data_IF_771762248650
#
_entry.id   IF_771762248650
#
_cell.length_a   1.000
_cell.length_b   1.000
_cell.length_c   1.000
_cell.angle_alpha   90.00
_cell.angle_beta   90.00
_cell.angle_gamma   90.00
#
_symmetry.space_group_name_H-M   'P 1'
#
loop_
_entity.id
_entity.type
_entity.pdbx_description
1 polymer ?
#
# COMPACT_ATOMS: atom_id res chain seq x y z
N UNK A 1 -1.88 -14.34 -6.17
CA UNK A 1 -1.13 -12.56 -5.61
C UNK A 1 -0.49 -12.79 -4.44
N UNK A 2 0.72 -12.28 -4.53
CA UNK A 2 1.43 -12.36 -3.90
C UNK A 2 1.64 -11.63 -2.44
N UNK A 3 0.75 -11.66 -1.95
CA UNK A 3 0.69 -10.68 -0.75
C UNK A 3 1.03 -11.62 0.58
N UNK A 4 1.82 -11.26 1.18
CA UNK A 4 1.43 -12.42 2.66
C UNK A 4 0.62 -12.39 3.73
N UNK A 5 -0.32 -10.78 3.93
CA UNK A 5 -0.85 -10.97 4.89
C UNK A 5 -2.14 -10.15 4.56
N UNK A 6 -3.45 -9.90 4.58
CA UNK A 6 -4.36 -8.95 4.09
C UNK A 6 -5.18 -8.57 5.56
N UNK A 7 -4.85 -7.34 5.74
CA UNK A 7 -5.35 -7.00 7.14
C UNK A 7 -6.85 -5.95 7.10
N UNK A 8 -8.13 -5.58 7.54
CA UNK A 8 -9.28 -4.48 7.37
C UNK A 8 -9.46 -4.16 8.81
N UNK A 9 -9.74 -2.99 8.45
CA UNK A 9 -10.13 -1.75 9.32
C UNK A 9 -11.27 -1.23 8.75
N UNK A 10 -12.12 -0.37 9.99
CA UNK A 10 -13.50 0.08 9.27
C UNK A 10 -13.41 1.61 9.54
N UNK A 11 -12.39 1.71 9.85
CA UNK A 11 -12.13 3.60 9.74
C UNK A 11 -10.72 3.89 10.14
N UNK A 12 -9.84 5.37 9.70
CA UNK A 12 -9.16 5.84 9.72
C UNK A 12 -8.31 5.44 10.74
N UNK A 13 -8.87 5.17 12.22
CA UNK A 13 -8.16 5.51 13.37
C UNK A 13 -7.57 3.85 13.70
N UNK A 14 -8.56 3.04 13.45
CA UNK A 14 -8.42 1.66 13.70
C UNK A 14 -7.57 1.48 12.82
N UNK A 15 -7.35 1.88 11.34
CA UNK A 15 -6.09 1.84 10.15
C UNK A 15 -5.06 1.98 10.50
N UNK A 16 -4.55 3.41 11.40
CA UNK A 16 -3.23 3.84 11.82
C UNK A 16 -3.38 3.27 13.13
N UNK A 17 -3.55 2.34 13.98
CA UNK A 17 -2.95 1.63 15.58
C UNK A 17 -2.99 -0.37 14.67
N UNK A 18 -3.39 -0.53 13.45
CA UNK A 18 -3.26 -1.30 12.92
C UNK A 18 -2.15 -1.28 12.36
N UNK A 19 -1.62 -0.23 11.59
CA UNK A 19 -0.53 -0.21 10.72
C UNK A 19 0.99 0.05 11.49
N UNK A 20 0.40 0.74 12.91
CA UNK A 20 1.79 0.73 13.31
C UNK A 20 2.39 -0.76 13.97
N UNK A 21 0.98 -1.78 13.81
CA UNK A 21 1.42 -2.83 14.51
C UNK A 21 1.62 -4.21 13.43
N UNK A 22 1.46 -3.88 12.16
CA UNK A 22 1.67 -4.61 10.73
C UNK A 22 2.71 -4.11 9.55
N UNK A 23 3.14 -3.00 9.91
CA UNK A 23 3.66 -2.42 9.26
C UNK A 23 3.54 -1.94 7.43
N UNK A 24 2.50 -2.09 7.10
CA UNK A 24 1.93 -2.25 5.70
C UNK A 24 3.00 -1.67 4.58
N UNK A 25 2.75 -2.80 3.95
CA UNK A 25 3.54 -2.32 2.50
C UNK A 25 3.01 -1.90 1.34
N UNK A 26 1.48 -2.14 1.74
CA UNK A 26 0.48 -1.46 0.32
C UNK A 26 -0.87 -1.00 1.44
N UNK A 27 -1.61 0.33 1.37
CA UNK A 27 -2.57 0.35 2.00
C UNK A 27 -3.73 1.22 1.12
N UNK A 28 -4.72 0.81 1.02
CA UNK A 28 -5.80 0.96 0.32
C UNK A 28 -6.75 1.52 0.78
N UNK A 29 -7.29 2.65 0.74
CA UNK A 29 -7.90 3.28 1.68
C UNK A 29 -9.27 4.46 0.91
N UNK A 30 -10.64 4.39 1.94
CA UNK A 30 -11.45 4.84 1.16
C UNK A 30 -10.98 6.45 1.20
N UNK A 31 -11.77 7.43 0.32
CA UNK A 31 -11.82 8.39 0.70
C UNK A 31 -12.29 9.30 1.86
N UNK A 32 -14.06 8.12 1.68
CA UNK A 32 -14.82 9.29 2.55
C UNK A 32 -14.81 7.82 3.88
N UNK A 33 -14.35 8.09 5.16
CA UNK A 33 -14.70 7.14 5.91
C UNK A 33 -15.42 7.95 7.29
N UNK A 34 -15.95 7.46 8.19
CA UNK A 34 -16.31 7.40 9.10
C UNK A 34 -15.52 8.18 10.11
N UNK A 35 -15.58 8.98 11.51
CA UNK A 35 -14.58 9.22 12.14
C UNK A 35 -13.13 10.28 11.76
N UNK A 36 -12.38 9.45 10.69
CA UNK A 36 -11.50 9.87 10.09
C UNK A 36 -11.16 9.64 9.04
N UNK A 37 -11.28 11.12 8.38
CA UNK A 37 -11.09 10.91 6.64
C UNK A 37 -10.04 10.52 6.04
N UNK A 38 -10.00 9.40 5.00
CA UNK A 38 -9.03 8.99 3.85
C UNK A 38 -7.39 9.48 3.94
N UNK A 39 -8.21 10.79 3.35
CA UNK A 39 -7.15 11.70 3.08
C UNK A 39 -6.14 12.60 4.44
N UNK A 40 -7.06 12.32 5.51
CA UNK A 40 -6.17 12.87 7.04
C UNK A 40 -5.30 11.52 7.45
N UNK A 41 -5.79 10.37 7.10
CA UNK A 41 -5.16 8.87 7.33
C UNK A 41 -4.05 8.68 6.66
N UNK A 42 -4.12 9.31 5.32
CA UNK A 42 -3.16 8.66 3.87
C UNK A 42 -1.73 9.90 4.73
N UNK A 43 -2.41 10.73 5.00
CA UNK A 43 -1.15 12.10 5.28
C UNK A 43 -0.31 11.37 6.45
N UNK A 44 -0.85 10.81 7.57
CA UNK A 44 -0.50 10.16 8.46
C UNK A 44 0.80 9.09 8.12
N UNK A 45 -0.27 8.44 7.29
CA UNK A 45 0.89 7.40 7.03
C UNK A 45 2.05 7.38 5.84
N UNK A 46 1.75 8.82 5.25
CA UNK A 46 3.49 8.98 4.92
C UNK A 46 3.93 9.43 5.62
N UNK A 47 3.56 10.37 6.77
CA UNK A 47 4.46 10.86 7.67
C UNK A 47 5.66 9.60 8.07
N UNK A 48 4.35 8.51 9.09
CA UNK A 48 5.05 7.76 9.69
C UNK A 48 5.58 6.58 8.63
N UNK A 49 4.89 6.14 7.34
CA UNK A 49 5.58 4.99 6.73
C UNK A 49 5.95 5.22 5.42
N UNK A 50 6.99 6.06 5.40
CA UNK A 50 6.97 6.85 3.85
C UNK A 50 7.24 5.85 2.63
N UNK A 51 7.49 4.62 3.22
CA UNK A 51 7.66 3.46 2.09
C UNK A 51 6.83 2.51 1.60
N UNK A 52 5.45 3.20 2.81
CA UNK A 52 4.22 2.45 2.17
C UNK A 52 3.63 2.61 0.77
N UNK A 53 3.03 1.97 0.21
CA UNK A 53 2.20 2.35 -1.63
C UNK A 53 0.72 2.47 -0.88
N UNK A 54 0.12 3.74 -1.11
CA UNK A 54 -1.09 4.32 -0.75
C UNK A 54 -2.19 4.55 -2.31
N UNK A 55 -3.28 4.03 -2.09
CA UNK A 55 -4.35 3.80 -3.31
C UNK A 55 -5.59 4.03 -2.69
N UNK A 56 -6.24 5.28 -3.57
CA UNK A 56 -7.36 5.59 -2.96
C UNK A 56 -8.65 5.01 -3.67
N UNK A 57 -9.63 4.73 -2.96
CA UNK A 57 -10.86 4.24 -3.29
C UNK A 57 -12.05 5.59 -3.09
N UNK A 58 -12.51 6.24 -4.31
CA UNK A 58 -13.35 6.75 -4.14
C UNK A 58 -14.67 7.09 -5.11
N UNK A 59 -15.64 7.53 -4.70
CA UNK A 59 -17.19 7.30 -5.53
C UNK A 59 -17.11 8.52 -6.31
N UNK A 60 -16.31 9.45 -5.85
CA UNK A 60 -16.66 11.25 -6.32
C UNK A 60 -15.32 12.19 -6.81
N UNK A 61 -15.33 12.46 -7.73
CA UNK A 61 -13.78 13.00 -8.38
C UNK A 61 -13.95 14.20 -7.75
N UNK A 62 -14.10 14.72 -6.44
CA UNK A 62 -13.55 16.13 -6.46
C UNK A 62 -12.33 16.53 -6.69
N UNK A 63 -12.36 17.53 -7.24
CA UNK A 63 -10.90 18.21 -7.45
C UNK A 63 -9.64 18.56 -6.42
N UNK A 64 -10.73 18.44 -4.90
CA UNK A 64 -9.86 19.42 -3.92
C UNK A 64 -9.04 17.87 -3.45
N UNK A 65 -9.99 16.65 -3.83
CA UNK A 65 -9.21 15.38 -3.16
C UNK A 65 -8.15 14.66 -4.45
N UNK A 66 -8.03 15.34 -5.54
CA UNK A 66 -7.44 15.02 -6.71
C UNK A 66 -5.99 15.78 -5.89
N UNK A 67 -5.67 17.00 -5.70
CA UNK A 67 -4.90 18.35 -5.25
C UNK A 67 -3.91 17.26 -4.06
N UNK A 68 -5.36 16.74 -3.18
CA UNK A 68 -4.45 16.46 -1.86
C UNK A 68 -3.96 15.12 -2.23
N UNK A 69 -4.37 14.11 -3.01
CA UNK A 69 -3.60 13.04 -3.05
C UNK A 69 -2.10 13.13 -4.35
N UNK A 70 -2.01 13.57 -4.81
CA UNK A 70 -0.88 14.43 -5.26
C UNK A 70 -0.07 15.15 -4.76
N UNK A 71 0.11 15.44 -3.74
CA UNK A 71 0.60 16.19 -2.77
C UNK A 71 1.14 15.02 -1.69
N UNK A 72 0.51 14.10 -1.86
CA UNK A 72 0.59 12.73 -0.68
C UNK A 72 1.35 11.94 -1.64
N UNK A 73 1.47 11.96 -2.39
CA UNK A 73 2.72 11.02 -3.32
C UNK A 73 1.65 9.61 -3.47
N UNK A 74 -0.08 9.71 -3.62
CA UNK A 74 -0.20 8.17 -4.12
C UNK A 74 0.09 7.72 -4.88
N UNK A 75 0.34 6.49 -5.08
CA UNK A 75 0.67 5.26 -6.10
C UNK A 75 -1.06 5.24 -7.14
N UNK A 76 -2.16 5.31 -6.33
CA UNK A 76 -3.14 4.82 -7.48
C UNK A 76 -4.09 5.46 -6.85
N UNK A 77 -5.63 5.83 -7.77
CA UNK A 77 -6.32 6.14 -7.46
C UNK A 77 -7.66 5.28 -7.84
N UNK A 78 -8.98 4.29 -7.71
CA UNK A 78 -9.43 3.68 -8.12
C UNK A 78 -10.81 4.21 -8.05
N UNK A 79 -11.90 4.19 -9.26
CA UNK A 79 -13.37 5.04 -8.89
C UNK A 79 -14.10 4.20 -8.61
N UNK A 80 -15.35 4.26 -7.83
CA UNK A 80 -16.34 3.47 -7.58
C UNK A 80 -17.50 3.52 -8.92
N UNK A 81 -18.04 2.31 -8.75
CA UNK A 81 -18.25 1.09 -8.23
C UNK A 81 -17.01 0.23 -8.54
N UNK A 82 -16.40 -0.40 -7.14
CA UNK A 82 -15.33 -1.61 -7.19
C UNK A 82 -15.30 -2.15 -8.66
N UNK A 83 -14.13 -2.24 -9.47
CA UNK A 83 -13.93 -3.33 -10.72
C UNK A 83 -13.09 -4.43 -10.33
N UNK A 84 -13.20 -5.63 -9.97
CA UNK A 84 -12.36 -6.95 -9.14
C UNK A 84 -11.04 -6.64 -9.98
N UNK A 85 -11.62 -6.82 -11.54
CA UNK A 85 -9.99 -7.04 -12.58
C UNK A 85 -9.30 -5.75 -12.12
N UNK A 86 -9.66 -4.60 -12.00
CA UNK A 86 -9.69 -3.60 -12.12
C UNK A 86 -8.10 -3.19 -10.50
N UNK A 87 -8.68 -3.39 -9.35
CA UNK A 87 -8.27 -3.90 -8.16
C UNK A 87 -7.41 -4.97 -8.45
N UNK A 88 -7.25 -5.83 -8.47
CA UNK A 88 -6.54 -7.02 -8.87
C UNK A 88 -5.29 -6.51 -9.76
N UNK A 89 -5.51 -5.61 -11.19
CA UNK A 89 -4.31 -5.16 -11.54
C UNK A 89 -3.47 -4.62 -10.99
N UNK A 90 -4.05 -3.43 -10.24
CA UNK A 90 -3.63 -2.45 -9.38
C UNK A 90 -2.67 -3.10 -8.26
N UNK A 91 -3.17 -4.19 -7.63
CA UNK A 91 -2.07 -4.58 -6.65
C UNK A 91 -1.35 -5.37 -6.93
N UNK A 92 -1.44 -6.30 -8.23
CA UNK A 92 -0.42 -6.56 -8.92
C UNK A 92 0.58 -6.27 -8.86
N UNK A 93 0.50 -5.04 -9.70
CA UNK A 93 1.50 -4.09 -9.97
C UNK A 93 1.91 -3.46 -8.79
N UNK A 94 1.72 -3.08 -7.75
CA UNK A 94 2.15 -2.64 -6.17
C UNK A 94 3.30 -3.78 -5.83
N UNK A 95 2.55 -4.89 -5.57
CA UNK A 95 3.16 -6.02 -4.93
C UNK A 95 4.69 -6.07 -6.07
N UNK A 96 4.36 -6.10 -7.25
CA UNK A 96 5.61 -5.92 -7.88
C UNK A 96 7.26 -4.46 -7.81
N UNK A 97 6.02 -3.55 -7.50
CA UNK A 97 6.90 -2.69 -7.37
C UNK A 97 7.62 -2.91 -6.08
N UNK A 98 6.92 -3.28 -4.70
CA UNK A 98 7.86 -3.75 -2.99
C UNK A 98 8.51 -4.48 -3.61
N UNK A 99 8.17 -5.17 -4.74
CA UNK A 99 9.47 -6.72 -4.46
C UNK A 99 10.79 -6.38 -5.06
N UNK A 100 10.54 -5.30 -5.99
CA UNK A 100 11.53 -4.49 -6.70
C UNK A 100 12.50 -4.08 -5.55
N UNK A 101 11.92 -2.76 -4.82
CA UNK A 101 12.87 -2.21 -3.65
C UNK A 101 13.36 -3.02 -2.59
N UNK A 102 12.60 -3.95 -2.41
CA UNK A 102 13.24 -5.13 -1.52
C UNK A 102 14.54 -6.23 -2.43
N UNK A 103 14.54 -6.10 -3.43
CA UNK A 103 15.33 -6.75 -4.11
C UNK A 103 16.74 -5.45 -4.42
N UNK A 104 16.37 -4.45 -4.59
CA UNK A 104 17.25 -3.34 -4.58
C UNK A 104 17.89 -2.97 -3.34
N UNK A 105 17.22 -2.80 -2.39
CA UNK A 105 17.77 -2.83 -0.64
C UNK A 105 18.46 -3.71 -0.68
N UNK A 106 18.13 -5.33 -0.99
CA UNK A 106 18.95 -6.61 -0.09
C UNK A 106 19.45 -7.11 -1.47
N UNK A 107 20.43 -6.84 -2.18
CA UNK A 107 20.95 -7.68 -3.41
C UNK A 107 21.70 -9.21 -3.03
N UNK A 108 22.19 -8.65 -1.16
CA UNK A 108 22.81 -10.62 -1.13
C UNK A 108 21.75 -11.43 -0.91
N UNK A 109 20.58 -10.88 -0.51
CA UNK A 109 19.72 -12.21 -0.88
C UNK A 109 19.58 -12.91 -1.75
N UNK A 110 19.33 -12.45 -2.67
CA UNK A 110 20.15 -13.51 -4.48
C UNK A 110 20.74 -13.91 -4.17
N UNK A 111 21.68 -13.51 -3.95
CA UNK A 111 23.62 -14.61 -3.75
C UNK A 111 23.59 -15.87 -2.82
N UNK A 112 22.92 -15.88 -1.97
CA UNK A 112 22.89 -16.45 -0.68
C UNK A 112 22.24 -18.03 -1.24
N UNK A 113 21.52 -18.58 -2.60
CA UNK A 113 21.30 -19.41 -3.22
C UNK A 113 22.20 -20.46 -3.93
N UNK A 114 23.94 -20.19 -3.39
CA UNK A 114 25.00 -21.22 -3.52
C UNK A 114 26.23 -21.31 -2.81
N UNK A 115 25.75 -21.50 -1.58
CA UNK A 115 26.69 -22.37 -0.47
C UNK A 115 26.59 -24.20 -0.84
N UNK A 116 27.26 -24.61 -1.24
CA UNK A 116 28.12 -25.41 -1.11
C UNK A 116 28.11 -26.29 0.43
N UNK A 117 27.08 -27.48 0.17
CA UNK A 117 27.42 -28.54 1.12
C UNK A 117 27.90 -30.05 -0.05
N UNK A 118 28.63 -30.24 -0.57
CA UNK A 118 29.56 -31.24 -1.44
C UNK A 118 30.29 -31.04 -0.25
N UNK A 119 29.80 -32.08 0.80
CA UNK A 119 30.77 -32.40 2.14
C UNK A 119 30.64 -34.38 2.10
N UNK A 120 31.59 -34.32 1.38
CA UNK A 120 32.65 -35.90 1.40
C UNK A 120 31.42 -37.21 1.17
#
# INVERSE_FOLDING_TARGET
MGADAVYLAENGVCALELAEKVQPSIVITDIKMPHMEGMEFAQLIREQFPGSRLVFLSGYTDKEYLKGAIHLHVDGYIEKPLDLPEISSMVRQLVCLCLREEAQKNPELFFYHGDTKARR
#
